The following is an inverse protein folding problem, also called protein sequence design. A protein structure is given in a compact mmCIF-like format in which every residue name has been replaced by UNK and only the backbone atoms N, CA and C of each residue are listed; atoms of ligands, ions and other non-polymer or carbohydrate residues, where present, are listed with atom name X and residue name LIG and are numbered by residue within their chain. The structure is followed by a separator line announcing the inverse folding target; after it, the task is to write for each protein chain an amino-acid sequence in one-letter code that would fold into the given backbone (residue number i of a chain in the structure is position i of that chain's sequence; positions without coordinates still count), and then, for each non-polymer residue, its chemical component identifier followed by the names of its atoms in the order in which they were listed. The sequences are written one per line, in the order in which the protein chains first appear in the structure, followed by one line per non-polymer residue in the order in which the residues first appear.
data_IF_420890551492
#
_entry.id   IF_420890551492
#
_cell.length_a   1.000
_cell.length_b   1.000
_cell.length_c   1.000
_cell.angle_alpha   90.00
_cell.angle_beta   90.00
_cell.angle_gamma   90.00
#
_symmetry.space_group_name_H-M   'P 1'
#
loop_
_entity.id
_entity.type
_entity.pdbx_description
1 polymer ?
#
# COMPACT_ATOMS: atom_id res chain seq x y z
N UNK A 1 36.58 33.83 3.95
CA UNK A 1 36.70 32.41 3.48
C UNK A 1 35.56 31.61 4.78
N UNK A 2 34.74 31.22 4.66
CA UNK A 2 33.90 30.50 5.79
C UNK A 2 34.00 29.13 5.48
N UNK A 3 34.87 28.38 6.76
CA UNK A 3 35.59 26.95 6.48
C UNK A 3 34.13 26.60 7.12
N UNK A 4 33.64 25.35 6.58
CA UNK A 4 32.25 24.73 7.42
C UNK A 4 32.92 24.72 8.66
N UNK A 5 31.75 24.02 9.86
CA UNK A 5 32.57 23.83 11.18
C UNK A 5 32.50 22.36 10.90
N UNK A 6 33.65 21.83 11.52
CA UNK A 6 33.96 20.44 11.45
C UNK A 6 32.69 19.67 12.24
N UNK A 7 31.73 20.03 12.74
CA UNK A 7 29.84 19.17 13.02
C UNK A 7 29.63 18.92 12.06
N UNK A 8 29.47 20.16 11.02
CA UNK A 8 28.95 20.11 9.76
C UNK A 8 29.31 19.18 8.15
N UNK A 9 30.11 18.92 8.67
CA UNK A 9 31.42 18.21 7.57
C UNK A 9 30.91 16.63 7.79
N UNK A 10 30.98 16.30 9.16
CA UNK A 10 30.44 15.20 10.09
C UNK A 10 29.58 14.37 9.84
N UNK A 11 28.08 15.51 9.77
CA UNK A 11 26.84 15.20 9.98
C UNK A 11 26.62 15.12 8.17
N UNK A 12 26.83 15.74 7.63
CA UNK A 12 26.64 15.33 5.49
C UNK A 12 27.43 14.29 5.51
N UNK A 13 28.85 13.65 5.91
CA UNK A 13 29.34 12.38 5.47
C UNK A 13 28.39 11.30 6.38
N UNK A 14 28.01 11.27 7.83
CA UNK A 14 27.28 10.24 8.35
C UNK A 14 25.80 10.34 7.48
N UNK A 15 25.24 11.17 6.70
CA UNK A 15 24.31 11.46 6.42
C UNK A 15 24.57 10.78 4.65
N UNK A 16 25.18 11.17 3.56
CA UNK A 16 25.61 10.27 2.62
C UNK A 16 26.11 8.97 3.33
N UNK A 17 26.61 8.51 4.11
CA UNK A 17 27.25 7.00 4.53
C UNK A 17 25.46 6.18 4.52
N UNK A 18 24.73 7.26 5.41
CA UNK A 18 23.54 6.26 5.83
C UNK A 18 22.50 6.17 4.18
N UNK A 19 22.32 7.24 3.14
CA UNK A 19 22.33 7.23 2.42
C UNK A 19 22.49 6.02 0.97
N UNK A 20 23.77 6.00 0.95
CA UNK A 20 24.84 4.62 0.46
C UNK A 20 24.20 3.43 0.91
N UNK A 21 24.32 3.16 2.59
CA UNK A 21 24.06 1.97 2.87
C UNK A 21 22.04 1.47 2.73
N UNK A 22 21.87 2.71 2.59
CA UNK A 22 20.05 2.77 2.26
C UNK A 22 19.90 2.30 1.19
N UNK A 23 20.43 2.88 0.02
CA UNK A 23 20.91 2.51 -1.27
C UNK A 23 21.61 0.59 -1.77
N UNK A 24 22.74 0.25 -0.84
CA UNK A 24 23.09 -0.82 -1.17
C UNK A 24 22.18 -1.92 -0.34
N UNK A 25 21.18 -1.55 0.85
CA UNK A 25 20.31 -2.00 1.49
C UNK A 25 18.90 -2.39 0.65
N UNK A 26 18.34 -1.38 -0.37
CA UNK A 26 17.40 -1.26 -0.79
C UNK A 26 17.84 -2.09 -2.30
N UNK A 27 18.95 -2.29 -2.89
CA UNK A 27 19.10 -2.99 -3.98
C UNK A 27 19.60 -4.34 -4.08
N UNK A 28 19.84 -4.63 -2.93
CA UNK A 28 19.79 -6.47 -2.22
C UNK A 28 18.34 -7.01 -2.09
N UNK A 29 17.17 -5.46 -1.69
CA UNK A 29 16.06 -6.29 -1.18
C UNK A 29 14.92 -5.57 -2.18
N UNK A 30 15.02 -5.32 -3.27
CA UNK A 30 13.71 -4.62 -3.91
C UNK A 30 12.74 -5.98 -4.96
N UNK A 31 12.38 -6.70 -4.33
CA UNK A 31 11.40 -7.64 -4.62
C UNK A 31 10.26 -7.35 -4.28
N UNK A 32 9.99 -6.08 -3.73
CA UNK A 32 9.04 -5.91 -2.54
C UNK A 32 7.85 -5.45 -3.41
N UNK A 33 6.71 -6.13 -3.59
CA UNK A 33 5.41 -5.29 -4.22
C UNK A 33 4.65 -5.43 -3.42
N UNK A 34 5.17 -5.59 -1.73
CA UNK A 34 4.60 -5.20 -0.12
C UNK A 34 3.60 -6.46 0.25
N UNK A 35 3.82 -7.90 -0.50
CA UNK A 35 3.45 -9.11 0.45
C UNK A 35 3.85 -10.30 0.09
N UNK A 36 4.17 -11.08 1.01
CA UNK A 36 4.45 -12.56 1.10
C UNK A 36 3.86 -13.11 0.69
N UNK A 37 4.19 -14.71 0.41
CA UNK A 37 3.25 -15.86 0.43
C UNK A 37 2.48 -16.06 1.58
N UNK A 38 2.81 -15.62 2.80
CA UNK A 38 1.66 -15.73 4.31
C UNK A 38 1.00 -14.70 4.53
N UNK A 39 0.89 -13.42 3.47
CA UNK A 39 0.11 -12.38 3.72
C UNK A 39 -0.90 -13.04 2.55
N UNK A 40 -0.17 -13.78 1.68
CA UNK A 40 -1.44 -14.40 0.43
C UNK A 40 -2.50 -15.41 1.30
N UNK A 41 -1.91 -16.32 2.13
CA UNK A 41 -2.81 -16.98 3.16
C UNK A 41 -3.63 -16.99 4.45
N UNK A 42 -3.26 -15.11 4.70
CA UNK A 42 -3.95 -14.86 5.79
C UNK A 42 -5.62 -14.61 5.79
N UNK A 43 -5.83 -14.96 4.42
CA UNK A 43 -7.55 -15.00 4.60
C UNK A 43 -7.89 -16.07 3.45
N UNK A 44 -9.20 -16.20 2.89
CA UNK A 44 -9.53 -16.52 1.47
C UNK A 44 -10.91 -16.08 1.07
N UNK A 45 -11.20 -16.13 -0.33
CA UNK A 45 -12.06 -15.73 -1.11
C UNK A 45 -13.61 -16.84 -1.09
N UNK A 46 -14.66 -16.12 -0.74
CA UNK A 46 -15.84 -16.86 -0.89
C UNK A 46 -16.73 -15.88 -2.14
N UNK A 47 -17.79 -16.65 -2.37
CA UNK A 47 -18.27 -15.94 -3.76
C UNK A 47 -20.02 -16.28 -3.52
N UNK A 48 -20.59 -15.01 -3.53
CA UNK A 48 -21.91 -14.91 -3.12
C UNK A 48 -22.85 -13.83 -4.48
N UNK A 49 -23.64 -13.80 -4.73
CA UNK A 49 -25.01 -13.43 -5.42
C UNK A 49 -23.57 -12.35 -6.90
N UNK A 50 -22.53 -13.45 -7.34
CA UNK A 50 -21.88 -12.51 -8.05
C UNK A 50 -20.64 -11.77 -7.22
N UNK A 51 -20.73 -11.49 -6.57
CA UNK A 51 -20.15 -10.74 -5.86
C UNK A 51 -18.25 -11.40 -4.80
N UNK A 52 -17.32 -11.24 -5.10
CA UNK A 52 -16.52 -11.88 -4.25
C UNK A 52 -16.08 -11.02 -2.94
N UNK A 53 -15.92 -11.94 -2.04
CA UNK A 53 -15.84 -11.42 -0.60
C UNK A 53 -14.77 -12.34 -0.20
N UNK A 54 -14.54 -11.56 1.20
CA UNK A 54 -13.03 -11.90 1.28
C UNK A 54 -13.40 -12.34 2.88
N UNK A 55 -13.18 -13.57 3.67
CA UNK A 55 -13.37 -13.92 5.25
C UNK A 55 -12.09 -12.58 5.93
N UNK A 56 -13.15 -12.47 7.14
CA UNK A 56 -12.68 -11.22 7.88
C UNK A 56 -11.39 -12.04 8.82
N UNK A 57 -10.27 -11.08 8.80
CA UNK A 57 -9.06 -11.44 9.36
C UNK A 57 -8.22 -10.76 9.64
N UNK A 58 -7.06 -11.10 11.21
CA UNK A 58 -6.79 -10.07 11.94
C UNK A 58 -5.50 -9.16 10.45
N UNK A 59 -5.41 -7.50 10.86
CA UNK A 59 -4.56 -7.22 10.20
C UNK A 59 -3.66 -6.52 11.16
N UNK A 60 -2.62 -6.34 10.88
CA UNK A 60 -1.75 -5.06 11.70
C UNK A 60 -1.21 -3.82 10.98
N UNK A 61 -1.82 -2.93 11.42
CA UNK A 61 -1.60 -1.52 10.72
C UNK A 61 0.58 -0.87 11.53
N UNK A 62 1.13 -1.00 11.26
CA UNK A 62 2.45 -0.20 12.02
C UNK A 62 2.78 0.65 10.88
N UNK A 63 3.52 1.75 11.96
CA UNK A 63 4.32 2.65 11.46
C UNK A 63 5.60 2.94 13.05
N UNK A 64 6.50 3.70 11.84
CA UNK A 64 7.27 4.43 13.05
C UNK A 64 7.13 5.78 13.21
N UNK A 65 6.61 6.24 14.41
CA UNK A 65 6.90 7.73 15.28
C UNK A 65 7.00 8.78 14.37
N UNK A 66 6.49 9.24 13.97
CA UNK A 66 7.04 10.36 13.24
C UNK A 66 7.16 11.58 13.90
N UNK A 67 8.70 12.21 13.90
CA UNK A 67 8.99 13.49 14.31
C UNK A 67 7.89 14.71 15.06
N UNK A 68 7.17 14.97 14.17
CA UNK A 68 5.87 15.78 14.88
C UNK A 68 5.27 14.77 16.09
N UNK A 69 5.10 13.53 16.37
CA UNK A 69 4.40 12.52 17.18
C UNK A 69 5.19 12.40 18.77
N UNK A 70 6.27 12.91 18.31
CA UNK A 70 7.61 12.69 19.49
C UNK A 70 7.27 13.62 20.91
N UNK A 71 6.82 13.01 21.64
CA UNK A 71 6.84 14.03 22.94
C UNK A 71 5.13 14.22 23.28
N UNK A 72 4.51 13.61 22.56
CA UNK A 72 2.99 13.25 22.33
C UNK A 72 2.56 12.11 23.27
N UNK A 73 1.21 11.82 23.45
CA UNK A 73 0.96 10.21 24.08
C UNK A 73 0.33 9.54 22.96
N UNK A 74 0.83 8.44 22.53
CA UNK A 74 0.00 7.73 21.50
C UNK A 74 -1.60 7.50 21.79
N UNK A 75 -1.91 7.61 22.42
CA UNK A 75 -3.53 8.43 22.53
C UNK A 75 -4.17 9.70 22.13
N UNK A 76 -3.28 10.51 21.71
CA UNK A 76 -3.78 11.62 21.54
C UNK A 76 -3.27 11.90 19.73
N UNK A 77 -2.08 11.29 19.60
CA UNK A 77 -1.75 10.41 17.76
C UNK A 77 -3.03 10.15 17.31
N UNK A 78 -3.23 8.53 17.62
CA UNK A 78 -3.70 8.01 17.21
C UNK A 78 -5.24 8.63 17.21
N UNK A 79 -5.92 9.12 18.16
CA UNK A 79 -7.11 9.77 17.72
C UNK A 79 -7.36 10.53 16.87
N UNK A 80 -5.84 11.54 16.54
CA UNK A 80 -6.07 13.38 15.74
C UNK A 80 -5.56 12.05 14.49
N UNK A 81 -4.93 11.71 13.92
CA UNK A 81 -4.59 11.01 13.02
C UNK A 81 -4.74 9.84 12.31
N UNK A 82 -5.50 9.06 12.86
CA UNK A 82 -5.97 7.42 12.03
C UNK A 82 -7.22 7.48 12.26
N UNK A 83 -8.34 8.52 12.53
CA UNK A 83 -9.69 7.84 12.35
C UNK A 83 -10.60 7.44 12.88
N UNK A 84 -10.08 7.37 14.39
CA UNK A 84 -10.63 6.58 15.48
C UNK A 84 -11.87 7.29 15.06
N UNK A 85 -13.36 6.72 14.77
CA UNK A 85 -14.36 7.17 14.93
C UNK A 85 -15.01 7.60 16.36
N UNK A 86 -14.90 7.21 16.82
CA UNK A 86 -15.06 7.14 18.09
C UNK A 86 -14.27 7.09 19.11
N UNK A 87 -14.15 7.97 20.38
CA UNK A 87 -13.10 7.51 21.68
C UNK A 87 -12.89 6.22 22.29
N UNK A 88 -14.48 5.69 22.23
CA UNK A 88 -14.71 4.37 22.79
C UNK A 88 -14.16 3.49 22.30
N UNK A 89 -13.85 3.50 20.57
CA UNK A 89 -13.14 2.06 19.90
C UNK A 89 -11.46 2.48 20.20
N UNK A 90 -11.23 3.14 20.53
CA UNK A 90 -9.50 3.34 20.73
C UNK A 90 -9.54 2.94 22.37
N UNK A 91 -10.40 3.43 23.30
CA UNK A 91 -10.40 3.11 24.65
C UNK A 91 -10.41 1.22 24.81
N UNK A 92 -11.01 0.84 24.09
CA UNK A 92 -11.50 -0.62 23.97
C UNK A 92 -10.17 -0.91 23.41
N UNK A 93 -9.58 -0.92 22.50
CA UNK A 93 -8.46 -1.15 21.58
C UNK A 93 -7.33 -0.89 22.39
N UNK A 94 -7.10 -0.25 23.84
CA UNK A 94 -6.00 -0.18 24.10
C UNK A 94 -6.37 -1.12 25.77
N UNK A 95 -7.71 -1.03 26.29
CA UNK A 95 -7.97 -2.97 26.84
C UNK A 95 -7.60 -3.65 26.74
N UNK A 96 -8.24 -4.00 25.12
CA UNK A 96 -8.18 -5.62 24.60
C UNK A 96 -6.50 -5.56 24.30
N UNK A 97 -5.21 -5.05 24.58
CA UNK A 97 -4.04 -5.61 23.92
C UNK A 97 -3.87 -4.66 22.56
N UNK A 98 -5.14 -4.69 22.04
CA UNK A 98 -4.61 -4.17 20.29
C UNK A 98 -3.64 -3.83 19.89
N UNK A 99 -3.25 -2.37 20.85
CA UNK A 99 -2.00 -1.48 20.29
C UNK A 99 -0.87 -1.78 21.24
N UNK A 100 0.42 -1.90 20.44
CA UNK A 100 1.70 -1.84 20.68
C UNK A 100 2.23 -0.83 20.81
N UNK A 101 3.45 -0.45 21.28
CA UNK A 101 5.01 0.29 20.41
C UNK A 101 6.27 -0.66 21.24
N UNK A 102 6.67 -1.03 20.25
CA UNK A 102 8.14 -1.71 20.32
C UNK A 102 7.69 -3.47 20.71
N UNK A 103 6.49 -3.60 19.71
CA UNK A 103 6.13 -5.12 20.39
C UNK A 103 5.93 -5.35 22.11
N UNK A 104 5.20 -4.07 22.71
CA UNK A 104 5.07 -4.39 24.16
C UNK A 104 4.03 -3.50 24.12
N UNK A 105 3.20 -4.16 24.58
CA UNK A 105 1.84 -3.56 25.30
C UNK A 105 1.70 -2.09 25.96
N UNK A 106 0.62 -1.33 24.93
CA UNK A 106 1.23 0.13 25.21
C UNK A 106 0.04 0.49 26.14
N UNK A 107 -0.09 1.47 27.28
CA UNK A 107 -0.63 2.35 27.58
C UNK A 107 -1.08 3.61 26.71
N UNK A 108 -2.53 4.26 27.08
CA UNK A 108 -3.11 5.34 26.56
C UNK A 108 -2.37 6.87 26.67
N UNK A 109 -1.54 6.92 27.83
CA UNK A 109 -0.59 7.47 28.30
C UNK A 109 0.99 7.57 28.18
N UNK A 110 1.08 6.41 26.93
CA UNK A 110 2.33 6.37 27.12
C UNK A 110 2.85 7.05 25.78
N UNK A 111 4.09 8.37 26.28
CA UNK A 111 4.44 9.40 25.72
C UNK A 111 5.35 8.99 24.47
N UNK A 112 5.25 9.00 22.75
CA UNK A 112 6.40 8.43 22.10
C UNK A 112 7.39 9.14 21.90
N UNK A 113 8.31 8.10 21.53
CA UNK A 113 9.72 8.42 21.71
C UNK A 113 10.04 8.24 19.70
N UNK A 114 11.31 9.23 19.35
CA UNK A 114 11.60 8.74 18.45
C UNK A 114 12.22 7.23 17.46
N UNK A 115 11.68 7.01 16.60
CA UNK A 115 12.02 5.52 15.78
C UNK A 115 10.74 4.76 16.86
N UNK A 116 9.47 5.15 17.80
CA UNK A 116 9.32 3.85 18.21
C UNK A 116 8.24 3.50 17.29
N UNK A 117 8.26 1.88 17.20
CA UNK A 117 7.06 1.44 16.42
C UNK A 117 6.10 1.44 16.88
N UNK A 118 4.69 1.95 16.23
CA UNK A 118 3.48 1.50 17.02
C UNK A 118 2.43 0.77 15.43
N UNK A 119 2.09 0.11 16.77
CA UNK A 119 1.48 -1.49 15.84
C UNK A 119 0.14 -1.51 16.13
N UNK A 120 -1.16 -1.39 15.91
CA UNK A 120 -2.33 -1.43 16.09
C UNK A 120 -2.74 -2.87 15.51
N UNK A 121 -3.56 -3.63 15.87
CA UNK A 121 -4.05 -5.07 15.61
C UNK A 121 -5.74 -4.76 14.89
N UNK A 122 -6.55 -4.96 14.07
CA UNK A 122 -7.85 -5.06 14.16
C UNK A 122 -8.51 -6.14 13.40
N UNK A 123 -9.17 -6.09 12.90
CA UNK A 123 -10.25 -7.14 12.58
C UNK A 123 -10.79 -6.51 11.30
N UNK A 124 -10.03 -6.91 10.07
CA UNK A 124 -10.48 -6.37 8.77
C UNK A 124 -11.68 -6.93 8.10
N UNK A 125 -12.81 -5.86 7.80
CA UNK A 125 -13.72 -6.29 6.80
C UNK A 125 -13.66 -5.64 5.27
N UNK A 126 -13.39 -6.60 4.59
CA UNK A 126 -13.23 -5.57 3.11
C UNK A 126 -14.29 -5.81 2.48
N UNK A 127 -14.63 -4.89 1.80
CA UNK A 127 -16.33 -4.27 0.77
C UNK A 127 -16.47 -5.28 -0.51
N UNK A 128 -17.50 -6.23 -0.76
CA UNK A 128 -17.03 -6.87 -1.81
C UNK A 128 -17.22 -5.93 -3.16
N UNK A 129 -16.42 -6.75 -3.42
CA UNK A 129 -16.01 -6.58 -5.31
C UNK A 129 -16.71 -7.08 -6.35
N UNK A 130 -16.61 -7.32 -7.65
CA UNK A 130 -17.61 -7.90 -8.78
C UNK A 130 -16.51 -9.22 -8.57
N UNK A 131 -17.27 -10.41 -8.58
CA UNK A 131 -16.49 -12.15 -9.35
C UNK A 131 -16.33 -12.53 -10.51
N UNK A 132 -16.10 -10.78 -11.40
CA UNK A 132 -15.35 -11.03 -12.70
C UNK A 132 -14.10 -11.80 -12.81
N UNK A 133 -13.74 -12.41 -13.62
CA UNK A 133 -12.11 -12.98 -13.70
C UNK A 133 -11.70 -11.73 -13.80
N UNK A 134 -9.56 -12.01 -13.71
CA UNK A 134 -9.33 -10.99 -14.19
C UNK A 134 -8.66 -11.47 -15.55
N UNK A 135 -9.17 -11.50 -17.02
CA UNK A 135 -8.24 -11.63 -18.17
C UNK A 135 -6.84 -11.26 -18.50
N UNK A 136 -6.16 -12.08 -18.88
CA UNK A 136 -4.95 -11.89 -19.34
C UNK A 136 -5.17 -11.58 -20.43
N UNK A 137 -4.62 -10.49 -21.16
CA UNK A 137 -4.40 -9.94 -22.37
C UNK A 137 -3.13 -10.13 -22.88
N UNK A 138 -2.31 -10.16 -22.10
CA UNK A 138 -1.00 -10.10 -22.73
C UNK A 138 -0.39 -10.64 -21.20
N UNK A 139 0.78 -12.16 -21.60
CA UNK A 139 2.26 -12.28 -20.61
C UNK A 139 3.53 -12.34 -21.22
N UNK A 140 4.23 -11.05 -20.90
CA UNK A 140 5.72 -11.33 -21.48
C UNK A 140 6.51 -11.16 -20.29
N UNK A 141 7.95 -11.71 -20.26
CA UNK A 141 9.05 -12.21 -19.65
C UNK A 141 8.90 -10.96 -18.34
N UNK A 142 8.57 -9.14 -18.72
CA UNK A 142 8.57 -8.77 -17.65
C UNK A 142 7.51 -7.69 -17.69
N UNK A 143 6.41 -8.37 -18.29
CA UNK A 143 5.10 -7.54 -18.09
C UNK A 143 4.02 -8.20 -18.20
N UNK A 144 2.80 -8.01 -17.54
CA UNK A 144 1.21 -8.59 -17.60
C UNK A 144 0.30 -7.55 -18.00
N UNK A 145 -0.08 -7.82 -18.53
CA UNK A 145 -1.53 -6.78 -18.87
C UNK A 145 -2.85 -7.72 -18.83
N UNK A 146 -3.73 -7.17 -18.23
CA UNK A 146 -5.32 -7.24 -17.60
C UNK A 146 -6.34 -6.52 -18.25
N UNK A 147 -7.37 -7.49 -18.55
CA UNK A 147 -8.32 -6.58 -19.00
C UNK A 147 -9.14 -6.14 -17.43
N UNK A 148 -9.34 -5.25 -16.64
CA UNK A 148 -9.42 -4.87 -15.49
C UNK A 148 -11.14 -4.62 -15.57
N UNK A 149 -11.99 -5.23 -14.47
CA UNK A 149 -13.32 -5.34 -14.53
C UNK A 149 -13.57 -3.83 -13.67
N UNK A 150 -14.19 -3.43 -13.54
CA UNK A 150 -15.00 -2.09 -12.41
C UNK A 150 -15.19 -2.94 -11.43
N UNK A 151 -15.27 -2.24 -10.02
CA UNK A 151 -15.31 -2.40 -8.73
C UNK A 151 -14.12 -2.74 -7.85
N UNK A 152 -12.89 -3.48 -9.05
CA UNK A 152 -12.24 -3.77 -8.17
C UNK A 152 -10.55 -2.79 -8.52
N UNK A 153 -10.47 -2.42 -7.05
CA UNK A 153 -9.01 -1.36 -6.97
C UNK A 153 -7.88 -1.88 -7.56
N UNK A 154 -6.83 -1.18 -8.02
CA UNK A 154 -5.43 -1.44 -8.66
C UNK A 154 -4.15 -2.07 -7.99
N UNK A 155 -4.45 -1.79 -6.06
CA UNK A 155 -3.98 -2.57 -4.45
C UNK A 155 -4.56 -2.01 -4.08
N UNK A 156 -3.84 -2.65 -2.56
CA UNK A 156 -4.15 -2.90 -1.63
C UNK A 156 -4.14 -1.09 -1.33
N UNK A 157 -5.36 -0.67 -1.08
CA UNK A 157 -5.46 0.60 -0.64
C UNK A 157 -7.28 0.54 0.09
N UNK A 158 -7.05 1.82 1.38
CA UNK A 158 -8.28 1.80 1.79
C UNK A 158 -9.02 0.21 2.35
N UNK A 159 -10.45 0.48 2.60
CA UNK A 159 -10.67 -1.21 3.46
C UNK A 159 -10.53 -2.03 2.06
N UNK A 160 -9.47 -2.00 1.39
CA UNK A 160 -9.56 -3.03 0.18
C UNK A 160 -7.93 -3.53 -0.03
N UNK A 161 -7.44 -5.18 -0.10
CA UNK A 161 -6.34 -5.37 -0.01
C UNK A 161 -6.51 -6.88 -0.64
N UNK A 162 -7.15 -7.76 -0.25
CA UNK A 162 -7.34 -8.80 -0.92
C UNK A 162 -8.44 -8.76 -2.11
N UNK A 163 -8.86 -8.18 -2.10
CA UNK A 163 -9.94 -7.61 -3.37
C UNK A 163 -9.29 -5.97 -3.72
N UNK A 164 -7.78 -6.76 -4.45
CA UNK A 164 -7.07 -5.68 -4.88
C UNK A 164 -6.92 -6.34 -6.69
N UNK A 165 -6.68 -5.92 -6.98
CA UNK A 165 -6.44 -6.62 -8.91
C UNK A 165 -4.62 -7.67 -8.45
N UNK A 166 -3.90 -7.02 -7.56
CA UNK A 166 -2.28 -7.31 -7.50
C UNK A 166 -2.47 -9.26 -6.40
N UNK A 167 -3.26 -8.33 -5.26
CA UNK A 167 -4.04 -9.86 -4.43
C UNK A 167 -4.51 -10.68 -5.30
N UNK A 168 -5.60 -10.33 -5.92
CA UNK A 168 -6.15 -11.60 -6.76
C UNK A 168 -5.37 -12.14 -7.96
N UNK A 169 -4.71 -11.78 -8.88
CA UNK A 169 -3.26 -12.38 -9.09
C UNK A 169 -2.49 -13.40 -8.47
N UNK A 170 -2.19 -12.74 -7.49
CA UNK A 170 -0.72 -13.38 -6.43
C UNK A 170 -1.46 -14.56 -6.40
N UNK A 171 -2.81 -14.49 -5.51
CA UNK A 171 -3.53 -15.67 -5.25
C UNK A 171 -4.29 -16.14 -6.08
N UNK A 172 -4.53 -16.15 -6.79
CA UNK A 172 -5.41 -17.02 -8.01
C UNK A 172 -4.22 -17.58 -9.15
N UNK A 173 -3.05 -16.76 -9.72
CA UNK A 173 -2.69 -16.95 -10.36
C UNK A 173 -0.91 -17.19 -10.29
N UNK A 174 -0.54 -16.77 -9.10
CA UNK A 174 0.70 -16.69 -8.36
C UNK A 174 1.54 -15.55 -8.73
N UNK A 175 1.14 -14.94 -9.17
CA UNK A 175 1.94 -13.67 -9.67
C UNK A 175 2.04 -12.82 -8.54
N UNK A 176 3.24 -13.07 -7.98
CA UNK A 176 3.92 -12.03 -6.90
C UNK A 176 4.09 -11.19 -6.90
N UNK A 177 5.01 -10.85 -8.16
CA UNK A 177 5.94 -9.53 -8.01
C UNK A 177 5.49 -8.75 -9.25
N UNK A 178 3.98 -8.30 -9.34
CA UNK A 178 3.90 -7.22 -9.77
C UNK A 178 3.60 -5.71 -9.92
N UNK A 179 3.92 -4.63 -10.18
CA UNK A 179 4.34 -2.90 -9.84
C UNK A 179 3.49 -2.68 -11.41
N UNK A 180 2.55 -1.68 -9.99
CA UNK A 180 1.53 -0.27 -11.53
C UNK A 180 2.26 0.71 -11.59
N UNK A 181 2.02 0.59 -12.75
CA UNK A 181 3.22 1.76 -13.74
C UNK A 181 2.27 3.55 -14.05
N UNK A 182 0.55 2.67 -13.64
CA UNK A 182 -0.10 3.85 -13.72
C UNK A 182 -1.26 3.03 -13.10
N UNK A 183 -2.92 3.93 -12.81
CA UNK A 183 -3.29 3.23 -12.23
C UNK A 183 -4.99 3.41 -12.91
N UNK A 184 -5.90 2.87 -13.02
CA UNK A 184 -7.42 2.63 -13.09
C UNK A 184 -7.96 3.26 -11.71
N UNK A 185 -9.17 4.18 -12.08
CA UNK A 185 -10.05 3.87 -10.52
C UNK A 185 -10.40 2.79 -10.45
N UNK A 186 -11.14 2.57 -9.33
CA UNK A 186 -12.09 1.21 -8.53
C UNK A 186 -13.11 0.86 -9.35
N UNK A 187 -13.85 1.83 -9.72
CA UNK A 187 -15.06 1.96 -10.65
C UNK A 187 -14.52 2.04 -12.21
N UNK A 188 -13.31 2.17 -13.10
CA UNK A 188 -12.98 2.23 -14.26
C UNK A 188 -12.40 0.84 -14.38
N UNK A 189 -13.03 0.45 -15.96
CA UNK A 189 -12.62 -1.01 -16.34
C UNK A 189 -11.59 -0.59 -17.32
N UNK A 190 -11.14 -1.83 -17.77
CA UNK A 190 -10.27 -1.66 -19.03
C UNK A 190 -8.80 -2.08 -18.75
N UNK A 191 -8.14 -1.99 -19.77
CA UNK A 191 -6.52 -2.06 -19.88
C UNK A 191 -5.52 -1.66 -18.89
N UNK A 192 -5.19 -2.71 -18.09
CA UNK A 192 -3.82 -2.42 -16.72
C UNK A 192 -2.62 -3.03 -17.08
N UNK A 193 -1.83 -2.31 -16.98
CA UNK A 193 -0.45 -2.91 -17.24
C UNK A 193 0.45 -2.68 -15.96
N UNK A 194 0.58 -3.72 -15.87
CA UNK A 194 1.63 -4.08 -14.75
C UNK A 194 3.21 -4.64 -15.11
N UNK A 195 4.09 -4.18 -14.21
CA UNK A 195 5.90 -4.86 -14.76
C UNK A 195 5.67 -6.14 -13.56
N UNK A 196 6.81 -6.64 -14.34
CA UNK A 196 7.37 -8.02 -13.15
C UNK A 196 9.23 -7.52 -12.99
N UNK A 197 9.37 -6.69 -13.21
CA UNK A 197 10.66 -6.27 -13.09
C UNK A 197 10.52 -5.04 -12.59
N UNK A 198 11.63 -4.19 -12.00
CA UNK A 198 11.63 -3.04 -11.51
C UNK A 198 12.54 -2.02 -12.70
N UNK A 199 13.40 -3.19 -13.64
CA UNK A 199 13.67 -1.78 -14.97
C UNK A 199 12.82 -1.73 -15.56
N UNK A 200 12.01 -2.21 -16.12
CA UNK A 200 11.01 -2.54 -16.62
C UNK A 200 9.62 -1.17 -16.74
N UNK A 201 9.91 -1.52 -15.15
CA UNK A 201 8.97 -0.63 -13.96
C UNK A 201 9.26 0.93 -14.34
N UNK A 202 10.47 1.35 -14.16
CA UNK A 202 11.11 2.81 -14.36
C UNK A 202 10.92 3.25 -15.91
N UNK A 203 11.40 2.36 -16.96
CA UNK A 203 11.57 2.40 -17.67
C UNK A 203 9.77 3.04 -18.38
N UNK A 204 9.02 2.34 -18.61
CA UNK A 204 7.45 2.15 -19.31
C UNK A 204 7.21 3.89 -17.75
N UNK A 205 7.49 4.04 -16.39
CA UNK A 205 7.25 5.48 -15.86
C UNK A 205 8.08 6.21 -16.09
N UNK A 206 9.19 6.12 -16.59
CA UNK A 206 9.57 7.44 -17.42
C UNK A 206 8.86 8.15 -18.53
N UNK A 207 8.45 6.77 -19.64
CA UNK A 207 7.85 6.79 -20.97
C UNK A 207 6.70 7.46 -20.20
N UNK A 208 5.44 7.08 -19.58
CA UNK A 208 4.21 7.59 -19.10
C UNK A 208 4.53 9.07 -18.79
N UNK A 209 5.25 9.49 -18.03
CA UNK A 209 6.14 10.63 -17.39
C UNK A 209 6.24 11.43 -18.80
N UNK A 210 6.98 10.73 -19.33
CA UNK A 210 6.87 12.04 -20.46
C UNK A 210 6.04 12.20 -21.81
N UNK A 211 4.72 11.29 -21.34
CA UNK A 211 3.44 11.20 -22.20
C UNK A 211 4.19 10.75 -23.57
N UNK A 212 4.86 9.54 -23.39
CA UNK A 212 4.86 8.56 -25.08
C UNK A 212 4.31 7.44 -24.41
N UNK A 213 2.91 7.46 -23.86
CA UNK A 213 1.98 6.55 -23.88
C UNK A 213 1.23 6.95 -24.04
N UNK A 214 0.52 6.44 -24.95
CA UNK A 214 -1.33 7.46 -25.36
C UNK A 214 -2.12 6.05 -24.88
N UNK A 215 -3.48 6.62 -23.60
CA UNK A 215 -4.43 6.02 -23.29
C UNK A 215 -5.43 6.79 -23.91
N UNK A 216 -6.58 5.49 -24.32
CA UNK A 216 -7.99 6.01 -24.54
C UNK A 216 -8.84 5.40 -23.99
N UNK A 217 -10.10 6.17 -23.45
CA UNK A 217 -11.09 5.90 -22.79
C UNK A 217 -12.05 6.07 -23.47
N UNK A 218 -13.25 4.84 -23.42
CA UNK A 218 -14.47 5.40 -23.93
C UNK A 218 -15.19 5.81 -23.06
N UNK A 219 -16.25 6.79 -22.70
CA UNK A 219 -17.01 7.49 -21.94
C UNK A 219 -18.63 7.95 -22.56
N UNK A 220 -19.66 7.07 -21.44
CA UNK A 220 -20.11 7.94 -21.68
C UNK A 220 -21.02 9.28 -21.13
N UNK A 221 -21.02 9.52 -21.65
CA UNK A 221 -21.66 11.24 -20.86
C UNK A 221 -22.95 11.98 -20.64
N UNK A 222 -23.45 12.32 -19.89
CA UNK A 222 -24.55 13.52 -19.87
C UNK A 222 -24.59 14.42 -20.59
N UNK A 223 -25.34 14.76 -21.38
CA UNK A 223 -25.03 16.30 -22.17
C UNK A 223 -25.01 16.33 -23.64
N UNK A 224 -24.97 17.06 -24.57
CA UNK A 224 -24.31 17.30 -25.83
C UNK A 224 -22.79 17.80 -25.67
N UNK A 225 -21.86 17.20 -27.19
CA UNK A 225 -20.51 17.71 -27.28
C UNK A 225 -21.04 19.23 -28.15
N UNK A 226 -20.20 20.32 -28.11
CA UNK A 226 -20.36 21.46 -28.85
C UNK A 226 -20.20 20.82 -30.13
N UNK A 227 -20.75 21.56 -31.25
CA UNK A 227 -20.43 21.85 -32.36
C UNK A 227 -18.99 22.18 -33.00
#
# INVERSE_FOLDING_TARGET
MNSDSPRKIARAKKHKEYVKKKKESTDAVNDDTGFTEEDLKQSSYYFENGLRKVYPYKFVFATYAKGRWVGRTIYDVLSKEFGFNLPEDLEKAFESGSISVNNNLATADYVLKTNDLISHQTHRHENPVTSAPLEIIANTDDMLVINKPSSIPCHPCGRYRFNSVIFILGKEMGFTNLRNIYRLDRLTSGVLVLCKTVQRTKALMDQVAKRQVQKEYVCRVVGHFPE
#
